data_IF_190259416115
#
_entry.id   IF_190259416115
#
_cell.length_a   1.000
_cell.length_b   1.000
_cell.length_c   1.000
_cell.angle_alpha   90.00
_cell.angle_beta   90.00
_cell.angle_gamma   90.00
#
_symmetry.space_group_name_H-M   'P 1'
#
loop_
_entity.id
_entity.type
_entity.pdbx_description
1 polymer ?
#
# COMPACT_ATOMS: atom_id res chain seq x y z
N UNK A 1 15.65 0.63 5.34
CA UNK A 1 16.26 1.77 4.33
C UNK A 1 15.89 1.38 3.05
N UNK A 2 16.69 0.24 2.18
CA UNK A 2 16.10 -0.02 0.65
C UNK A 2 14.30 0.08 0.69
N UNK A 3 13.69 -0.99 1.14
CA UNK A 3 12.47 -1.54 1.03
C UNK A 3 11.55 -0.05 1.06
N UNK A 4 11.86 0.35 2.13
CA UNK A 4 11.19 2.18 2.45
C UNK A 4 11.20 2.94 0.95
N UNK A 5 12.74 3.34 0.56
CA UNK A 5 12.97 3.73 -0.55
C UNK A 5 12.30 3.29 -1.71
N UNK A 6 11.74 1.70 -1.78
CA UNK A 6 11.30 1.43 -2.89
C UNK A 6 9.50 1.29 -2.60
N UNK A 7 9.16 1.39 -1.35
CA UNK A 7 7.98 1.68 -1.43
C UNK A 7 7.30 3.00 -1.86
N UNK A 8 7.83 3.84 -0.86
CA UNK A 8 7.57 5.35 -1.79
C UNK A 8 7.70 5.69 -2.89
N UNK A 9 8.56 4.90 -4.09
CA UNK A 9 8.77 5.18 -5.18
C UNK A 9 7.61 4.59 -5.78
N UNK A 10 7.36 3.36 -5.50
CA UNK A 10 5.85 2.44 -6.27
C UNK A 10 4.39 3.75 -5.79
N UNK A 11 4.47 4.40 -4.31
CA UNK A 11 3.21 5.34 -4.37
C UNK A 11 2.87 6.48 -4.83
N UNK A 12 4.50 6.97 -5.33
CA UNK A 12 4.45 8.44 -6.34
C UNK A 12 4.23 7.76 -7.81
N UNK A 13 4.39 7.04 -8.07
CA UNK A 13 3.93 6.25 -9.58
C UNK A 13 2.16 5.87 -9.71
N UNK A 14 1.95 5.19 -8.34
CA UNK A 14 0.93 5.32 -7.94
C UNK A 14 0.14 6.06 -7.91
N UNK A 15 0.14 7.11 -7.64
CA UNK A 15 -0.29 8.68 -7.48
C UNK A 15 -0.16 9.50 -8.63
N UNK A 16 1.00 9.00 -9.91
CA UNK A 16 0.96 9.33 -11.03
C UNK A 16 -0.01 9.02 -12.15
N UNK A 17 -0.71 7.94 -11.35
CA UNK A 17 -1.89 6.66 -12.32
C UNK A 17 -1.51 5.86 -13.07
N UNK A 18 -0.04 5.54 -12.34
CA UNK A 18 0.52 4.15 -13.01
C UNK A 18 0.92 2.79 -12.10
N UNK A 19 1.11 1.80 -12.30
CA UNK A 19 1.25 0.67 -11.97
C UNK A 19 2.16 -0.05 -11.88
N UNK A 20 3.25 0.53 -11.28
CA UNK A 20 4.56 -0.03 -11.65
C UNK A 20 4.66 -1.72 -10.89
N UNK A 21 4.13 -2.50 -11.96
CA UNK A 21 4.09 -4.27 -11.49
C UNK A 21 5.44 -4.94 -11.08
N UNK A 22 6.78 -4.60 -11.87
CA UNK A 22 8.04 -5.30 -12.08
C UNK A 22 8.47 -4.55 -10.54
N UNK A 23 8.30 -3.05 -9.99
CA UNK A 23 8.81 -2.95 -9.33
C UNK A 23 7.96 -3.51 -7.84
N UNK A 24 6.97 -3.37 -7.83
CA UNK A 24 5.87 -4.08 -6.98
C UNK A 24 6.50 -5.76 -6.75
N UNK A 25 6.50 -6.43 -8.04
CA UNK A 25 7.23 -7.68 -7.82
C UNK A 25 8.62 -7.58 -7.19
N UNK A 26 9.59 -7.31 -7.25
CA UNK A 26 10.76 -6.90 -6.84
C UNK A 26 10.85 -7.25 -5.31
N UNK A 27 9.94 -5.74 -5.02
CA UNK A 27 9.51 -5.29 -3.59
C UNK A 27 8.75 -6.49 -2.90
N UNK A 28 7.81 -7.48 -3.16
CA UNK A 28 7.03 -8.35 -2.48
C UNK A 28 8.07 -9.79 -2.59
N UNK A 29 8.77 -9.92 -3.31
CA UNK A 29 9.85 -10.81 -3.21
C UNK A 29 10.88 -10.79 -2.46
N UNK A 30 11.05 -9.54 -1.88
CA UNK A 30 12.31 -9.29 -0.45
C UNK A 30 11.55 -9.29 0.51
N UNK A 31 10.02 -9.16 0.83
CA UNK A 31 9.27 -9.19 2.04
C UNK A 31 9.22 -10.27 2.81
N UNK A 32 8.96 -10.22 3.74
CA UNK A 32 8.90 -11.09 5.03
C UNK A 32 7.76 -11.26 6.16
N UNK A 33 7.49 -11.99 6.91
CA UNK A 33 6.69 -11.62 7.74
C UNK A 33 6.76 -11.01 8.87
N UNK A 34 8.17 -10.60 8.91
CA UNK A 34 8.52 -9.76 10.13
C UNK A 34 8.53 -8.09 9.40
N UNK A 35 8.31 -7.97 8.35
CA UNK A 35 8.30 -6.53 7.81
C UNK A 35 6.87 -5.95 8.11
N UNK A 36 5.76 -6.82 8.21
CA UNK A 36 4.01 -6.78 8.13
C UNK A 36 3.62 -5.29 9.19
N UNK A 37 4.61 -5.46 10.38
CA UNK A 37 4.33 -3.94 11.26
C UNK A 37 4.85 -3.06 10.50
N UNK A 38 6.26 -3.09 10.09
CA UNK A 38 6.66 -2.16 9.46
C UNK A 38 5.62 -1.06 8.35
N UNK A 39 5.44 -1.87 6.93
CA UNK A 39 4.53 -2.06 6.26
C UNK A 39 2.93 -0.82 6.83
N UNK A 40 2.47 -1.72 7.66
CA UNK A 40 0.97 -1.20 8.89
C UNK A 40 1.45 0.10 9.41
N UNK A 41 2.61 0.82 9.87
CA UNK A 41 2.81 1.67 10.71
C UNK A 41 3.02 2.68 9.43
N UNK A 42 3.44 2.18 8.36
CA UNK A 42 3.12 3.56 7.24
C UNK A 42 1.63 3.87 6.90
N UNK A 43 0.75 2.90 6.09
CA UNK A 43 -0.48 3.03 6.40
C UNK A 43 -1.24 3.65 7.84
N UNK A 44 -0.83 3.44 9.49
CA UNK A 44 -0.75 4.49 9.99
C UNK A 44 -0.76 5.52 10.57
N UNK A 45 0.28 6.46 9.48
CA UNK A 45 0.63 7.35 9.46
C UNK A 45 -0.55 8.12 8.56
N UNK A 46 -0.89 7.57 7.86
CA UNK A 46 -1.55 8.58 6.81
C UNK A 46 -2.44 9.07 7.60
N UNK A 47 -3.13 10.11 7.13
CA UNK A 47 -4.38 10.73 7.47
C UNK A 47 -5.56 11.22 6.61
N UNK A 48 -4.65 11.53 5.51
CA UNK A 48 -5.10 11.91 3.84
C UNK A 48 -4.59 11.16 2.86
N UNK A 49 -5.23 11.55 1.56
CA UNK A 49 -4.46 11.49 0.36
C UNK A 49 -3.78 12.55 -0.33
N UNK A 50 -3.85 13.74 0.56
CA UNK A 50 -2.80 14.21 0.14
C UNK A 50 -1.57 14.18 1.77
N UNK A 51 -1.57 13.80 2.23
CA UNK A 51 -0.55 13.30 3.37
C UNK A 51 0.05 12.11 2.90
N UNK A 52 1.06 11.84 2.21
CA UNK A 52 2.45 11.38 2.39
C UNK A 52 3.36 11.31 1.87
N UNK A 53 4.63 11.61 2.51
CA UNK A 53 6.33 11.50 2.30
C UNK A 53 6.37 12.81 1.56
N UNK A 54 6.11 14.04 2.68
CA UNK A 54 6.22 15.51 2.52
C UNK A 54 8.14 15.34 2.86
N UNK A 55 8.87 15.32 2.34
CA UNK A 55 10.25 16.56 2.08
C UNK A 55 11.14 16.82 0.50
N UNK A 56 10.43 15.88 -0.44
CA UNK A 56 11.18 16.09 -2.01
C UNK A 56 10.39 16.05 -2.99
N UNK A 57 9.09 17.07 -2.74
CA UNK A 57 8.31 17.54 -4.07
C UNK A 57 8.06 18.77 -3.77
N UNK A 58 9.32 19.70 -4.29
CA UNK A 58 8.99 20.69 -4.93
C UNK A 58 7.68 20.43 -5.75
N UNK A 59 6.48 20.74 -5.55
CA UNK A 59 5.44 20.72 -6.22
C UNK A 59 5.36 21.41 -7.58
N UNK A 60 6.21 21.67 -8.00
CA UNK A 60 6.16 22.36 -9.40
C UNK A 60 4.87 21.94 -9.66
N UNK A 61 4.29 23.15 -10.19
CA UNK A 61 3.11 23.93 -10.36
C UNK A 61 2.41 23.37 -11.88
N UNK A 62 2.00 22.16 -11.75
CA UNK A 62 1.10 21.40 -12.53
C UNK A 62 -0.31 20.78 -11.78
N UNK A 63 -1.24 21.72 -11.72
CA UNK A 63 -2.48 22.06 -11.07
C UNK A 63 -3.51 21.47 -11.99
N UNK A 64 -3.03 20.92 -12.59
CA UNK A 64 -3.74 19.51 -13.88
C UNK A 64 -3.17 18.13 -13.47
N UNK A 65 -2.55 17.70 -12.41
CA UNK A 65 -2.94 16.13 -12.07
C UNK A 65 -4.70 16.28 -11.74
N UNK A 66 -5.50 15.86 -12.14
CA UNK A 66 -6.66 15.68 -11.79
C UNK A 66 -6.48 15.13 -10.02
N UNK A 67 -7.58 15.80 -9.31
CA UNK A 67 -7.32 15.21 -7.95
C UNK A 67 -7.89 13.91 -7.75
N UNK A 68 -9.11 13.49 -8.76
CA UNK A 68 -8.97 12.11 -8.91
C UNK A 68 -8.28 11.13 -9.32
N UNK A 69 -7.09 11.29 -9.76
CA UNK A 69 -6.08 10.37 -10.07
C UNK A 69 -4.94 10.59 -8.74
N UNK A 70 -5.05 11.35 -8.26
CA UNK A 70 -4.30 11.55 -6.40
C UNK A 70 -5.18 10.21 -5.45
N UNK A 71 -6.40 10.80 -5.54
CA UNK A 71 -7.00 9.75 -4.70
C UNK A 71 -7.15 8.64 -5.04
N UNK A 72 -7.51 7.85 -6.47
CA UNK A 72 -7.51 7.10 -7.16
C UNK A 72 -5.95 6.25 -6.59
N UNK A 73 -4.71 7.09 -6.83
CA UNK A 73 -3.76 6.24 -6.43
C UNK A 73 -3.22 6.15 -4.84
N UNK A 74 -4.10 7.10 -4.40
CA UNK A 74 -3.78 6.42 -2.92
C UNK A 74 -4.46 5.62 -2.63
N UNK A 75 -5.61 5.02 -3.25
CA UNK A 75 -6.74 3.96 -2.47
C UNK A 75 -6.11 2.41 -3.24
N UNK A 76 -5.61 2.73 -4.23
CA UNK A 76 -4.50 1.67 -4.46
C UNK A 76 -3.69 1.64 -3.97
N UNK A 77 -2.78 1.93 -3.39
CA UNK A 77 -1.38 1.92 -2.02
C UNK A 77 -2.00 1.31 -0.90
N UNK A 78 -3.40 1.75 -0.44
CA UNK A 78 -3.91 0.46 0.58
C UNK A 78 -4.04 -0.58 0.01
N UNK A 79 -4.52 -0.60 -1.02
CA UNK A 79 -5.00 -2.09 -2.00
C UNK A 79 -3.84 -2.97 -2.12
N UNK A 80 -2.84 -2.36 -2.46
CA UNK A 80 -0.99 -3.20 -2.12
C UNK A 80 -1.01 -3.28 -1.28
N UNK A 81 -1.16 -2.33 -0.37
CA UNK A 81 -0.28 -2.92 1.38
C UNK A 81 -0.76 -4.54 1.85
N UNK A 82 -2.67 -4.16 1.22
CA UNK A 82 -3.61 -5.61 1.36
C UNK A 82 -3.14 -6.54 0.82
N UNK A 83 -2.46 -6.32 -0.35
CA UNK A 83 -2.04 -7.17 -1.67
C UNK A 83 -0.61 -7.70 -1.26
N UNK A 84 0.37 -7.33 -0.64
CA UNK A 84 1.59 -7.43 -0.04
C UNK A 84 1.89 -8.20 1.22
N UNK A 85 0.60 -7.98 2.07
CA UNK A 85 0.52 -8.85 3.52
C UNK A 85 -0.02 -10.18 2.81
N UNK A 86 -1.20 -10.47 2.19
CA UNK A 86 -1.79 -11.50 1.23
C UNK A 86 -0.78 -12.34 0.64
N UNK A 87 0.30 -11.85 -0.19
CA UNK A 87 1.34 -12.37 -0.15
C UNK A 87 1.78 -13.69 0.28
N UNK A 88 2.35 -13.05 1.75
CA UNK A 88 2.93 -13.64 2.47
C UNK A 88 2.27 -15.11 3.39
N UNK A 89 0.86 -14.57 3.08
CA UNK A 89 -0.44 -16.03 3.83
C UNK A 89 -0.82 -15.68 4.42
N UNK A 90 -1.20 -17.13 5.60
CA UNK A 90 -1.32 -16.88 6.60
C UNK A 90 -0.40 -16.29 7.79
N UNK A 91 0.75 -16.50 7.33
CA UNK A 91 1.13 -16.00 8.99
C UNK A 91 1.43 -14.37 8.30
N UNK A 92 1.63 -13.86 7.52
CA UNK A 92 1.66 -12.22 7.11
C UNK A 92 -0.06 -11.83 7.42
N UNK A 93 -0.85 -12.39 7.67
CA UNK A 93 -2.24 -12.20 7.43
C UNK A 93 -2.43 -12.59 9.03
N UNK A 94 -1.92 -13.41 9.83
CA UNK A 94 -1.73 -13.41 11.17
C UNK A 94 -1.86 -12.34 11.81
N UNK A 95 -0.18 -12.18 11.36
CA UNK A 95 0.48 -10.75 12.22
C UNK A 95 -0.24 -9.84 11.45
N UNK A 96 -0.56 -9.63 10.79
CA UNK A 96 -1.77 -7.97 10.48
C UNK A 96 -2.59 -8.01 11.07
N UNK A 97 -3.19 -8.97 11.30
CA UNK A 97 -4.34 -8.87 12.42
C UNK A 97 -3.81 -8.75 13.98
N UNK A 98 -2.22 -8.70 14.34
CA UNK A 98 -2.51 -8.75 15.80
C UNK A 98 -2.01 -7.27 15.72
N UNK A 99 -1.75 -6.33 15.15
CA UNK A 99 -0.73 -5.43 14.77
C UNK A 99 -2.37 -3.92 15.26
N UNK A 100 -1.77 -3.31 16.31
CA UNK A 100 -2.63 -2.60 16.91
C UNK A 100 -2.50 -1.26 15.95
N UNK A 101 -3.60 -0.45 15.39
CA UNK A 101 -4.09 0.15 14.37
C UNK A 101 -4.35 1.40 15.34
N UNK A 102 -4.57 1.43 16.58
CA UNK A 102 -4.54 3.01 17.27
C UNK A 102 -5.89 3.86 16.38
N UNK A 103 -5.96 4.90 16.20
CA UNK A 103 -6.83 5.89 15.76
C UNK A 103 -6.22 6.03 14.22
N UNK A 104 -5.34 4.78 13.33
CA UNK A 104 -5.65 5.41 12.52
C UNK A 104 -6.77 4.98 11.31
N UNK A 105 -7.16 5.75 10.61
CA UNK A 105 -8.67 5.50 9.57
C UNK A 105 -8.47 4.44 8.68
N UNK A 106 -6.96 4.20 8.62
CA UNK A 106 -6.82 3.24 6.50
C UNK A 106 -6.34 1.62 7.57
N UNK A 107 -5.48 1.48 8.59
CA UNK A 107 -5.22 0.07 8.70
C UNK A 107 -6.70 -0.28 8.95
N UNK A 108 -7.63 0.20 9.64
CA UNK A 108 -8.81 -1.51 9.17
C UNK A 108 -9.34 -1.63 7.92
N UNK A 109 -8.96 -0.70 6.57
CA UNK A 109 -9.57 -1.24 5.74
C UNK A 109 -8.00 -2.57 5.31
N UNK A 110 -7.12 -2.21 5.14
CA UNK A 110 -6.22 -3.05 5.15
C UNK A 110 -6.39 -4.34 5.74
N UNK A 111 -6.77 -4.26 7.04
CA UNK A 111 -7.44 -5.39 7.91
C UNK A 111 -8.16 -6.26 7.73
N UNK A 112 -9.37 -5.61 6.58
CA UNK A 112 -10.49 -6.10 6.35
C UNK A 112 -10.19 -6.70 5.25
N UNK A 113 -9.60 -6.15 3.95
CA UNK A 113 -9.05 -6.27 2.62
C UNK A 113 -8.27 -7.69 2.61
N UNK A 114 -7.42 -8.11 3.95
CA UNK A 114 -6.85 -8.99 4.10
C UNK A 114 -7.20 -10.39 5.00
N UNK A 115 -8.59 -10.05 5.34
CA UNK A 115 -9.10 -11.45 6.10
C UNK A 115 -10.34 -11.69 5.47
N UNK A 116 -11.17 -11.21 4.66
CA UNK A 116 -12.30 -11.03 3.98
C UNK A 116 -11.99 -11.58 2.63
N UNK A 117 -12.42 -12.53 2.37
CA UNK A 117 -12.17 -13.18 0.95
C UNK A 117 -13.45 -12.75 -0.16
N UNK A 118 -13.92 -11.67 0.21
CA UNK A 118 -14.90 -10.91 -0.99
C UNK A 118 -13.85 -9.53 -1.07
N UNK A 119 -13.35 -8.99 -0.34
CA UNK A 119 -12.31 -8.26 -0.75
C UNK A 119 -11.07 -8.58 -1.08
N UNK A 120 -10.71 -9.76 -0.89
CA UNK A 120 -9.45 -10.56 -0.76
C UNK A 120 -9.70 -10.51 -2.88
N UNK A 121 -10.86 -10.98 -3.31
CA UNK A 121 -11.05 -10.78 -4.91
C UNK A 121 -10.52 -9.89 -5.56
N UNK A 122 -10.79 -8.32 -5.04
CA UNK A 122 -10.55 -6.98 -5.70
C UNK A 122 -9.39 -7.32 -5.76
N UNK A 123 -8.47 -7.27 -4.17
CA UNK A 123 -7.33 -6.81 -4.35
C UNK A 123 -6.34 -8.01 -5.47
N UNK A 124 -7.64 -9.35 -5.61
CA UNK A 124 -6.63 -9.97 -6.49
C UNK A 124 -6.88 -9.64 -8.13
N UNK A 125 -7.90 -8.61 -8.07
CA UNK A 125 -8.29 -8.35 -9.59
C UNK A 125 -7.05 -6.76 -9.85
N UNK A 126 -6.84 -6.13 -8.74
CA UNK A 126 -5.99 -4.94 -8.94
C UNK A 126 -4.49 -5.47 -9.01
N UNK A 127 -4.12 -6.41 -8.37
CA UNK A 127 -2.58 -6.90 -8.69
C UNK A 127 -2.60 -8.11 -8.94
N UNK A 128 -3.27 -8.92 -9.95
CA UNK A 128 -3.18 -10.12 -10.27
C UNK A 128 -1.46 -10.85 -10.96
N UNK A 129 -0.92 -10.21 -11.36
CA UNK A 129 0.14 -10.38 -10.81
C UNK A 129 1.53 -10.85 -9.55
N UNK A 130 0.46 -10.74 -8.50
CA UNK A 130 1.56 -11.07 -7.60
C UNK A 130 1.38 -12.76 -7.02
N UNK A 131 0.55 -13.24 -7.72
CA UNK A 131 0.65 -14.52 -7.95
C UNK A 131 -0.30 -15.07 -6.52
N UNK A 132 -1.66 -14.07 -5.85
CA UNK A 132 -2.22 -14.55 -4.94
C UNK A 132 -3.22 -14.84 -5.13
#
# INVERSE_FOLDING_TARGET
MEKEVELKKIFQKLRAGSIPEQEILELSNKLNESDVDWILSIIKVLESPHDCFGEDIELEESADKDAEVIVKGFFQFVDLVSGLIIKLGDAGISKANSFDGGSSEYVPWVLRYCSDTRFQKDIKENFPFLGI
#
